data_IF_046817294706
#
_entry.id   IF_046817294706
#
_cell.length_a   1.000
_cell.length_b   1.000
_cell.length_c   1.000
_cell.angle_alpha   90.00
_cell.angle_beta   90.00
_cell.angle_gamma   90.00
#
_symmetry.space_group_name_H-M   'P 1'
#
loop_
_entity.id
_entity.type
_entity.pdbx_description
1 polymer ?
#
# COMPACT_ATOMS: atom_id res chain seq x y z
N UNK A 1 -11.82 -19.87 22.20
CA UNK A 1 -11.30 -19.95 20.77
C UNK A 1 -11.78 -19.17 20.13
N UNK A 2 -12.75 -18.48 20.02
CA UNK A 2 -13.59 -17.59 18.80
C UNK A 2 -13.32 -16.36 19.52
N UNK A 3 -13.18 -16.13 21.12
CA UNK A 3 -13.37 -14.99 21.80
C UNK A 3 -11.80 -14.53 21.85
N UNK A 4 -10.65 -15.41 22.02
CA UNK A 4 -9.01 -15.49 22.11
C UNK A 4 -8.97 -14.59 20.51
N UNK A 5 -9.11 -15.34 19.52
CA UNK A 5 -8.91 -15.08 18.17
C UNK A 5 -9.50 -13.29 17.33
N UNK A 6 -10.75 -13.21 17.93
CA UNK A 6 -11.32 -11.67 18.21
C UNK A 6 -10.99 -11.02 18.70
N UNK A 7 -10.22 -11.21 20.24
CA UNK A 7 -8.96 -10.17 20.54
C UNK A 7 -7.83 -10.08 19.98
N UNK A 8 -7.29 -11.15 19.47
CA UNK A 8 -6.28 -11.06 18.81
C UNK A 8 -6.19 -9.91 17.09
N UNK A 9 -7.66 -10.38 16.46
CA UNK A 9 -7.18 -9.30 15.31
C UNK A 9 -7.55 -8.23 15.34
N UNK A 10 -7.87 -7.69 16.91
CA UNK A 10 -8.34 -6.22 17.46
C UNK A 10 -7.15 -5.43 17.57
N UNK A 11 -6.17 -6.35 18.18
CA UNK A 11 -4.90 -5.94 18.75
C UNK A 11 -4.22 -5.63 17.36
N UNK A 12 -3.89 -6.82 16.51
CA UNK A 12 -3.20 -6.63 15.19
C UNK A 12 -3.97 -5.40 14.64
N UNK A 13 -4.76 -5.43 14.75
CA UNK A 13 -5.79 -3.83 14.02
C UNK A 13 -4.77 -2.35 14.62
N UNK A 14 -4.71 -2.53 16.07
CA UNK A 14 -4.40 -1.20 16.45
C UNK A 14 -2.82 -1.21 16.32
N UNK A 15 -2.29 -2.44 16.33
CA UNK A 15 -0.59 -2.57 16.04
C UNK A 15 -0.42 -2.51 14.07
N UNK A 16 -1.29 -2.40 13.13
CA UNK A 16 -1.22 -2.01 12.18
C UNK A 16 -1.26 -0.34 12.08
N UNK A 17 -2.53 0.20 12.67
CA UNK A 17 -3.00 1.81 12.92
C UNK A 17 -1.46 2.17 13.33
N UNK A 18 -0.95 1.66 13.91
CA UNK A 18 0.43 2.36 15.18
C UNK A 18 1.58 2.13 13.49
N UNK A 19 1.68 1.05 12.98
CA UNK A 19 2.64 1.29 11.61
C UNK A 19 2.27 1.64 10.75
N UNK A 20 1.09 2.38 10.34
CA UNK A 20 0.48 3.42 9.34
C UNK A 20 1.42 4.68 9.39
N UNK A 21 0.43 5.29 10.87
CA UNK A 21 1.03 6.48 11.18
C UNK A 21 2.13 6.73 10.79
N UNK A 22 3.69 5.84 11.28
CA UNK A 22 5.04 5.55 11.42
C UNK A 22 5.47 5.40 9.90
N UNK A 23 4.62 5.24 9.14
CA UNK A 23 5.02 4.95 7.81
C UNK A 23 4.72 6.30 7.64
N UNK A 24 3.49 6.49 7.54
CA UNK A 24 2.96 8.22 6.90
C UNK A 24 3.92 9.20 7.18
N UNK A 25 4.08 9.26 8.41
CA UNK A 25 5.40 10.21 9.31
C UNK A 25 6.68 9.86 8.25
N UNK A 26 7.16 8.87 8.20
CA UNK A 26 8.17 8.71 7.59
C UNK A 26 8.33 8.96 5.99
N UNK A 27 7.76 8.74 5.62
CA UNK A 27 7.15 9.15 3.81
C UNK A 27 7.10 10.96 3.77
N UNK A 28 6.71 11.47 4.51
CA UNK A 28 6.28 13.18 4.77
C UNK A 28 7.47 13.47 5.09
N UNK A 29 8.17 12.96 5.83
CA UNK A 29 9.57 13.71 6.45
C UNK A 29 10.87 13.19 5.74
N UNK A 30 10.71 12.42 4.92
CA UNK A 30 12.09 11.80 3.95
C UNK A 30 12.11 13.68 3.14
N UNK A 31 13.75 14.16 3.40
CA UNK A 31 14.16 15.17 2.66
C UNK A 31 14.28 15.30 1.53
N UNK A 32 14.82 13.79 1.32
CA UNK A 32 15.37 13.13 -0.14
C UNK A 32 13.85 12.97 -1.24
N UNK A 33 12.65 13.19 -0.72
CA UNK A 33 11.32 13.04 -0.97
C UNK A 33 10.98 14.31 -2.11
N UNK A 34 10.43 14.16 -3.35
CA UNK A 34 10.03 14.96 -4.06
C UNK A 34 8.82 15.26 -4.04
N UNK A 35 7.92 14.22 -2.82
CA UNK A 35 6.52 13.70 -2.80
C UNK A 35 5.91 14.82 -2.83
N UNK A 36 5.15 15.51 -3.40
CA UNK A 36 3.90 16.39 -3.07
C UNK A 36 2.61 15.87 -2.13
N UNK A 37 2.28 14.71 -2.44
CA UNK A 37 0.91 14.04 -2.61
C UNK A 37 1.35 12.69 -2.63
N UNK A 38 0.77 12.27 -1.61
CA UNK A 38 1.30 10.44 -1.49
C UNK A 38 -0.07 10.25 -0.80
N UNK A 39 -0.64 8.96 -1.48
CA UNK A 39 -1.36 7.77 -1.35
C UNK A 39 -0.84 6.35 -1.13
N UNK A 40 -1.37 5.70 0.08
CA UNK A 40 -0.57 4.36 -0.23
C UNK A 40 -1.68 3.43 0.53
N UNK A 41 -1.49 1.98 0.49
CA UNK A 41 -2.55 1.78 0.87
C UNK A 41 -1.27 0.20 2.75
N UNK A 42 -1.81 0.68 3.70
CA UNK A 42 -1.19 0.28 4.91
C UNK A 42 -1.53 -0.92 4.65
N UNK A 43 -3.01 -1.52 4.33
CA UNK A 43 -3.37 -2.94 4.60
C UNK A 43 -2.73 -3.81 3.61
N UNK A 44 -2.60 -3.10 2.41
CA UNK A 44 -2.08 -3.77 0.91
C UNK A 44 -0.52 -4.03 1.56
N UNK A 45 0.18 -3.17 2.12
CA UNK A 45 1.53 -3.47 2.64
C UNK A 45 1.88 -4.75 3.51
N UNK A 46 1.19 -4.40 4.77
CA UNK A 46 0.58 -5.25 5.78
C UNK A 46 0.40 -6.86 5.52
N UNK A 47 -0.25 -7.00 4.15
CA UNK A 47 -0.40 -8.47 3.20
C UNK A 47 0.75 -8.56 2.69
N UNK A 48 1.62 -7.58 2.17
CA UNK A 48 2.75 -8.35 1.55
C UNK A 48 3.97 -8.46 2.58
N UNK A 49 4.11 -7.72 3.53
CA UNK A 49 5.01 -8.00 4.45
C UNK A 49 4.71 -9.06 4.78
N UNK A 50 3.14 -9.91 5.46
CA UNK A 50 3.43 -10.74 6.47
C UNK A 50 3.29 -11.89 5.45
N UNK A 51 3.56 -11.82 3.90
CA UNK A 51 3.71 -12.76 3.09
C UNK A 51 5.31 -13.09 3.17
N UNK A 52 5.94 -12.20 3.15
CA UNK A 52 7.42 -12.08 3.81
C UNK A 52 8.04 -12.53 4.54
N UNK A 53 7.14 -12.46 5.88
CA UNK A 53 7.15 -12.89 7.22
C UNK A 53 6.74 -14.70 7.06
N UNK A 54 5.97 -15.14 6.06
CA UNK A 54 5.83 -16.47 5.90
C UNK A 54 7.32 -17.42 5.09
N UNK A 55 7.78 -16.43 4.51
CA UNK A 55 8.75 -17.46 3.98
C UNK A 55 10.10 -17.26 4.34
N UNK A 56 10.16 -16.35 6.03
CA UNK A 56 11.29 -15.94 6.41
C UNK A 56 11.52 -16.85 8.11
N UNK A 57 12.23 -17.25 8.09
CA UNK A 57 13.04 -18.11 9.49
C UNK A 57 13.97 -17.30 10.36
N UNK A 58 14.24 -17.75 11.50
CA UNK A 58 14.66 -17.13 12.61
C UNK A 58 14.68 -15.68 12.75
N UNK A 59 15.96 -15.05 13.20
CA UNK A 59 15.77 -13.08 13.41
C UNK A 59 14.90 -12.70 12.26
N UNK A 60 15.40 -13.19 11.23
CA UNK A 60 14.18 -12.36 9.97
C UNK A 60 13.25 -12.15 10.19
N UNK A 61 12.33 -13.57 10.18
CA UNK A 61 11.23 -13.82 10.71
C UNK A 61 10.46 -12.53 11.81
N UNK A 62 11.53 -12.82 12.84
CA UNK A 62 11.30 -12.34 14.25
C UNK A 62 10.79 -10.58 13.92
N UNK A 63 12.14 -9.78 13.30
CA UNK A 63 11.92 -8.73 13.04
C UNK A 63 11.21 -8.33 12.23
N UNK A 64 10.96 -8.86 10.97
CA UNK A 64 9.30 -8.71 10.17
C UNK A 64 8.15 -8.61 11.15
N UNK A 65 7.83 -9.69 11.79
CA UNK A 65 6.87 -9.88 12.85
C UNK A 65 6.90 -8.72 13.86
N UNK A 66 7.80 -8.48 14.36
CA UNK A 66 8.28 -6.89 15.37
C UNK A 66 7.49 -5.72 14.24
N UNK A 67 8.07 -5.55 13.43
CA UNK A 67 7.71 -4.64 12.53
C UNK A 67 6.48 -4.00 12.28
N UNK A 68 5.40 -5.15 11.92
CA UNK A 68 4.50 -5.31 11.35
C UNK A 68 3.41 -5.27 12.77
N UNK A 69 3.80 -5.52 14.06
CA UNK A 69 3.36 -5.16 15.65
C UNK A 69 4.08 -6.12 16.54
N UNK A 70 3.47 -5.76 17.47
CA UNK A 70 4.38 -7.35 18.47
C UNK A 70 3.26 -8.39 18.76
N UNK A 71 2.72 -8.56 17.86
CA UNK A 71 2.00 -9.50 18.06
C UNK A 71 2.48 -11.04 17.84
N UNK A 72 1.93 -11.87 18.20
CA UNK A 72 2.41 -13.47 17.71
C UNK A 72 1.75 -13.42 15.92
N UNK A 73 3.02 -14.24 15.32
CA UNK A 73 2.96 -14.65 13.79
C UNK A 73 1.71 -14.81 13.51
N UNK A 74 1.27 -15.87 14.13
CA UNK A 74 0.01 -16.56 13.83
C UNK A 74 -1.15 -15.23 13.54
N UNK A 75 -1.24 -14.67 14.12
CA UNK A 75 -2.39 -13.21 14.47
C UNK A 75 -1.96 -12.65 13.31
N UNK A 76 -0.78 -12.14 12.61
CA UNK A 76 -0.47 -11.55 11.38
C UNK A 76 -1.25 -12.31 10.05
N UNK A 77 -0.15 -13.66 9.99
CA UNK A 77 -0.95 -14.03 9.01
C UNK A 77 -2.42 -14.50 8.96
N UNK A 78 -3.18 -14.80 10.14
CA UNK A 78 -4.98 -14.63 10.06
C UNK A 78 -5.13 -13.09 9.43
N UNK A 79 -4.63 -12.09 10.43
CA UNK A 79 -5.17 -10.62 9.85
C UNK A 79 -4.82 -10.49 8.57
N UNK A 80 -3.59 -10.82 8.17
CA UNK A 80 -3.83 -10.84 6.38
C UNK A 80 -4.34 -11.80 5.40
N UNK A 81 -4.57 -13.09 6.01
CA UNK A 81 -5.72 -13.74 5.58
C UNK A 81 -7.37 -12.88 5.03
N UNK A 82 -7.66 -12.39 6.59
CA UNK A 82 -9.05 -12.21 6.95
C UNK A 82 -9.28 -10.47 5.50
N UNK A 83 -8.14 -9.83 5.82
CA UNK A 83 -7.52 -8.48 4.64
C UNK A 83 -7.95 -8.58 3.88
N UNK A 84 -7.61 -10.21 3.12
CA UNK A 84 -7.01 -10.31 1.22
C UNK A 84 -8.56 -10.92 0.95
N UNK A 85 -9.49 -11.51 1.73
CA UNK A 85 -10.29 -12.40 1.59
C UNK A 85 -11.85 -11.56 1.72
N UNK A 86 -11.77 -10.61 2.87
CA UNK A 86 -13.11 -9.84 3.06
C UNK A 86 -12.48 -8.42 2.61
N UNK A 87 -11.63 -7.34 2.95
CA UNK A 87 -11.44 -6.23 3.30
C UNK A 87 -11.13 -5.52 1.08
N UNK A 88 -9.71 -6.71 1.04
CA UNK A 88 -9.52 -6.30 -0.47
C UNK A 88 -10.02 -7.19 -1.60
N UNK A 89 -11.29 -7.68 -0.95
CA UNK A 89 -12.01 -8.61 -2.30
C UNK A 89 -12.64 -7.35 -3.51
N UNK A 90 -12.92 -7.85 -4.46
CA UNK A 90 -13.59 -7.14 -5.78
C UNK A 90 -14.73 -6.97 -5.39
N UNK A 91 -15.73 -5.85 -4.89
CA UNK A 91 -17.32 -6.62 -5.30
C UNK A 91 -18.00 -5.68 -5.89
N UNK A 92 -17.30 -5.00 -6.98
CA UNK A 92 -17.62 -3.90 -7.97
C UNK A 92 -19.31 -4.33 -8.49
N UNK A 93 -19.29 -5.51 -9.20
CA UNK A 93 -20.37 -6.72 -9.70
C UNK A 93 -21.75 -5.97 -8.71
N UNK A 94 -21.98 -5.95 -7.69
CA UNK A 94 -22.90 -5.67 -6.87
C UNK A 94 -22.85 -4.31 -6.24
N UNK A 95 -22.43 -3.18 -6.99
CA UNK A 95 -22.65 -1.90 -6.64
C UNK A 95 -21.47 -1.71 -5.74
N UNK A 96 -20.78 -2.10 -4.83
CA UNK A 96 -19.72 -1.76 -4.12
C UNK A 96 -18.49 -1.01 -4.94
N UNK A 97 -17.43 -0.49 -4.13
CA UNK A 97 -16.25 -0.08 -4.74
C UNK A 97 -15.30 -1.07 -5.33
N UNK A 98 -14.90 -0.69 -6.57
CA UNK A 98 -14.16 -1.24 -7.40
C UNK A 98 -12.92 -1.18 -6.37
N UNK A 99 -12.05 -2.56 -6.20
CA UNK A 99 -10.73 -3.06 -5.46
C UNK A 99 -9.86 -3.83 -6.49
N UNK A 100 -9.23 -3.72 -6.81
CA UNK A 100 -7.91 -4.22 -7.58
C UNK A 100 -6.52 -4.46 -6.82
N UNK A 101 -6.65 -5.44 -6.56
CA UNK A 101 -5.19 -5.74 -6.05
C UNK A 101 -4.38 -6.73 -6.38
N UNK A 102 -3.21 -6.23 -6.16
CA UNK A 102 -1.95 -7.66 -6.65
C UNK A 102 -1.05 -7.82 -5.53
N UNK A 103 -0.35 -8.59 -5.72
CA UNK A 103 0.53 -8.82 -4.34
C UNK A 103 1.50 -10.22 -5.81
N UNK A 104 2.52 -9.85 -5.14
CA UNK A 104 3.49 -10.83 -6.08
C UNK A 104 4.90 -10.92 -5.26
N UNK A 105 5.69 -12.25 -5.25
CA UNK A 105 7.22 -12.01 -5.06
C UNK A 105 7.55 -13.25 -6.28
N UNK A 106 8.92 -12.52 -7.09
CA UNK A 106 8.89 -12.80 -7.89
C UNK A 106 10.91 -12.95 -7.51
N UNK A 107 11.29 -14.21 -7.69
CA UNK A 107 12.65 -14.93 -7.34
C UNK A 107 13.47 -15.45 -8.47
N UNK A 108 14.82 -14.71 -8.23
CA UNK A 108 15.72 -14.99 -9.06
C UNK A 108 16.05 -16.56 -9.42
N UNK A 109 16.05 -17.02 -10.27
CA UNK A 109 15.76 -18.84 -11.03
C UNK A 109 16.97 -19.71 -10.15
N UNK A 110 18.13 -18.72 -10.13
CA UNK A 110 18.61 -19.38 -9.66
C UNK A 110 18.75 -19.81 -8.13
N UNK A 111 17.63 -19.58 -7.45
CA UNK A 111 17.23 -20.13 -6.54
C UNK A 111 15.96 -21.00 -6.05
N UNK A 112 15.73 -22.18 -6.13
CA UNK A 112 14.51 -22.89 -6.09
C UNK A 112 13.71 -22.74 -4.89
N UNK A 113 12.64 -21.96 -5.65
CA UNK A 113 10.95 -21.69 -5.27
C UNK A 113 10.24 -23.08 -4.42
N UNK A 114 10.12 -22.48 -2.88
CA UNK A 114 9.29 -23.75 -2.35
C UNK A 114 7.44 -23.97 -2.97
N UNK A 115 7.53 -25.39 -3.46
CA UNK A 115 6.28 -25.48 -3.76
C UNK A 115 5.14 -25.31 -2.90
N UNK A 116 5.31 -25.63 -1.61
CA UNK A 116 4.90 -25.18 -0.16
C UNK A 116 4.64 -23.81 -0.53
N UNK A 117 5.61 -22.93 -0.40
CA UNK A 117 5.73 -21.58 -0.45
C UNK A 117 4.71 -20.64 -1.14
N UNK A 118 4.51 -21.57 -2.32
CA UNK A 118 3.66 -20.94 -3.50
C UNK A 118 2.13 -21.40 -3.33
N UNK A 119 1.65 -22.52 -2.96
CA UNK A 119 0.72 -22.80 -2.22
C UNK A 119 0.15 -21.91 -1.35
N UNK A 120 1.32 -21.37 -0.25
CA UNK A 120 0.87 -21.03 0.99
C UNK A 120 0.35 -19.73 0.27
N UNK A 121 1.22 -18.68 -0.92
CA UNK A 121 1.31 -17.45 -1.15
C UNK A 121 -0.07 -17.40 -1.82
N UNK A 122 -0.79 -18.03 -2.42
CA UNK A 122 -1.76 -18.24 -3.64
C UNK A 122 -3.12 -18.67 -2.20
N UNK A 123 -3.00 -19.36 -1.47
CA UNK A 123 -4.30 -19.81 -0.72
C UNK A 123 -4.29 -18.42 0.13
N UNK A 124 -3.35 -18.28 1.13
CA UNK A 124 -3.90 -17.18 2.28
C UNK A 124 -3.54 -15.65 1.76
N UNK A 125 -3.01 -15.32 0.87
CA UNK A 125 -2.28 -14.10 0.83
C UNK A 125 -2.67 -13.83 -0.64
N UNK A 126 -3.53 -14.70 -1.25
CA UNK A 126 -4.07 -14.36 -3.54
C UNK A 126 -2.90 -13.90 -3.96
N UNK A 127 -1.42 -13.85 -3.23
CA UNK A 127 -0.43 -13.72 -4.15
C UNK A 127 0.15 -14.30 -5.21
N UNK A 128 1.00 -14.06 -6.30
CA UNK A 128 1.62 -14.75 -7.32
C UNK A 128 3.04 -14.92 -6.73
N UNK A 129 3.43 -16.50 -6.36
CA UNK A 129 5.10 -16.61 -6.27
C UNK A 129 5.56 -17.13 -7.55
N UNK A 130 6.65 -16.54 -8.36
CA UNK A 130 7.39 -17.01 -9.47
C UNK A 130 8.74 -16.99 -9.42
N UNK A 131 9.09 -18.20 -10.22
CA UNK A 131 10.77 -17.71 -10.63
C UNK A 131 11.25 -17.12 -12.20
N UNK A 132 12.05 -16.15 -11.48
CA UNK A 132 11.97 -15.22 -13.08
C UNK A 132 13.49 -15.17 -12.90
N UNK A 133 14.31 -14.76 -14.37
CA UNK A 133 15.76 -14.66 -14.48
C UNK A 133 15.79 -13.58 -14.41
N UNK A 134 16.66 -12.69 -13.36
CA UNK A 134 17.17 -11.51 -13.23
C UNK A 134 18.60 -11.29 -13.93
N UNK A 135 19.44 -12.39 -13.54
CA UNK A 135 20.93 -12.27 -14.35
C UNK A 135 21.29 -12.65 -15.63
N UNK A 136 21.86 -11.58 -16.10
CA UNK A 136 22.61 -11.73 -17.55
C UNK A 136 23.54 -12.94 -17.70
N UNK A 137 22.99 -14.11 -18.38
CA UNK A 137 24.30 -15.21 -18.78
C UNK A 137 24.48 -14.44 -19.83
N UNK A 138 26.13 -14.09 -19.61
CA UNK A 138 26.99 -13.84 -20.99
C UNK A 138 27.33 -15.13 -21.46
N UNK A 139 26.75 -15.31 -22.48
CA UNK A 139 26.73 -16.71 -23.18
C UNK A 139 27.88 -15.86 -23.90
N UNK A 140 29.10 -16.71 -24.27
CA UNK A 140 30.50 -16.58 -24.56
C UNK A 140 29.90 -16.99 -26.46
N UNK A 141 29.85 -16.04 -27.25
CA UNK A 141 30.18 -15.71 -28.70
C UNK A 141 31.24 -16.02 -29.44
N UNK A 142 31.39 -16.17 -29.70
CA UNK A 142 32.94 -16.21 -30.91
C UNK A 142 32.58 -14.97 -31.62
N UNK A 143 33.81 -14.41 -31.52
CA UNK A 143 34.51 -12.91 -31.96
C UNK A 143 34.42 -13.17 -33.33
N UNK A 144 33.76 -12.72 -34.49
CA UNK A 144 33.64 -12.41 -35.26
C UNK A 144 32.83 -11.23 -36.03
N UNK A 145 33.39 -10.39 -36.45
CA UNK A 145 32.79 -8.80 -36.76
C UNK A 145 31.86 -8.12 -36.14
N UNK A 146 32.34 -6.83 -35.36
CA UNK A 146 31.24 -5.27 -35.51
C UNK A 146 29.70 -5.95 -35.90
N UNK A 147 29.18 -6.24 -34.70
CA UNK A 147 27.82 -5.29 -34.38
C UNK A 147 27.84 -4.71 -33.10
N UNK A 148 27.11 -3.47 -33.30
CA UNK A 148 26.89 -2.83 -31.86
C UNK A 148 25.80 -3.89 -31.09
N UNK A 149 25.74 -4.49 -30.12
CA UNK A 149 24.76 -5.63 -29.88
C UNK A 149 24.04 -4.42 -28.28
N UNK A 150 23.18 -4.38 -28.85
CA UNK A 150 22.18 -3.70 -27.53
C UNK A 150 21.95 -5.14 -26.52
N UNK A 151 22.72 -5.35 -25.85
CA UNK A 151 22.39 -6.34 -24.67
C UNK A 151 21.11 -5.62 -23.79
N UNK A 152 20.06 -5.74 -23.86
CA UNK A 152 19.06 -5.60 -22.96
C UNK A 152 19.45 -6.61 -22.51
N UNK A 153 19.86 -6.11 -20.79
CA UNK A 153 19.97 -7.40 -19.61
C UNK A 153 18.34 -7.81 -19.43
N UNK A 154 18.12 -8.89 -18.87
CA UNK A 154 17.34 -9.98 -18.58
C UNK A 154 16.56 -9.18 -17.49
N UNK A 155 17.00 -8.29 -16.27
CA UNK A 155 16.39 -7.73 -15.87
C UNK A 155 15.38 -6.52 -16.22
N UNK A 156 15.58 -5.99 -17.39
CA UNK A 156 14.82 -5.38 -18.06
C UNK A 156 13.97 -5.80 -18.53
N UNK A 157 13.80 -7.41 -19.25
CA UNK A 157 12.16 -8.38 -19.65
C UNK A 157 12.25 -8.21 -18.24
N UNK A 158 12.27 -8.74 -16.87
CA UNK A 158 11.63 -9.25 -16.41
C UNK A 158 11.08 -8.02 -15.04
N UNK A 159 11.26 -6.84 -15.71
CA UNK A 159 10.61 -5.08 -15.32
C UNK A 159 9.76 -5.09 -16.18
N UNK A 160 9.59 -5.50 -17.68
CA UNK A 160 8.45 -5.67 -18.55
C UNK A 160 7.47 -6.82 -18.14
N UNK A 161 8.17 -7.79 -17.58
CA UNK A 161 7.09 -9.21 -17.53
C UNK A 161 6.21 -8.58 -15.93
N UNK A 162 6.63 -8.01 -14.97
CA UNK A 162 6.65 -7.76 -12.99
C UNK A 162 5.40 -6.80 -14.06
N UNK A 163 5.56 -5.57 -14.72
CA UNK A 163 4.82 -4.75 -15.02
C UNK A 163 3.50 -5.18 -15.78
N UNK A 164 4.05 -6.08 -16.84
CA UNK A 164 2.60 -6.21 -17.46
C UNK A 164 1.78 -7.39 -16.28
N UNK A 165 1.97 -8.37 -15.66
CA UNK A 165 1.76 -8.74 -14.80
C UNK A 165 0.72 -8.07 -13.78
N UNK A 166 0.96 -6.68 -13.51
CA UNK A 166 0.68 -6.06 -12.57
C UNK A 166 -0.80 -5.46 -13.31
N UNK A 167 0.08 -4.87 -14.67
CA UNK A 167 -1.56 -3.93 -15.45
C UNK A 167 -2.09 -5.43 -15.58
N UNK A 168 -2.13 -6.61 -16.00
CA UNK A 168 -3.41 -7.49 -16.07
C UNK A 168 -3.94 -8.09 -14.73
N UNK A 169 -3.35 -7.78 -13.60
CA UNK A 169 -3.95 -8.05 -12.31
C UNK A 169 -4.91 -7.00 -12.13
N UNK A 170 -4.30 -5.56 -12.26
CA UNK A 170 -5.29 -4.55 -12.09
C UNK A 170 -6.29 -4.34 -13.31
N UNK A 171 -6.70 -4.68 -14.34
CA UNK A 171 -6.94 -4.66 -15.82
C UNK A 171 -6.59 -3.39 -15.77
N UNK A 172 -5.60 -3.03 -16.38
CA UNK A 172 -5.16 -1.33 -17.02
C UNK A 172 -4.88 -0.14 -16.01
N UNK A 173 -5.24 -0.72 -14.95
CA UNK A 173 -5.28 0.59 -13.84
C UNK A 173 -3.80 1.09 -13.42
N UNK A 174 -3.23 -0.26 -13.38
CA UNK A 174 -1.67 0.44 -12.89
C UNK A 174 -0.74 -0.60 -13.65
N UNK A 175 -0.18 0.08 -14.16
CA UNK A 175 0.87 0.18 -15.50
C UNK A 175 2.33 -0.12 -15.06
N UNK A 176 3.05 0.56 -14.42
CA UNK A 176 4.57 0.75 -14.04
C UNK A 176 4.37 0.41 -12.53
N UNK A 177 4.78 -0.72 -12.11
CA UNK A 177 4.99 -0.92 -10.72
C UNK A 177 6.70 -0.68 -10.28
N UNK A 178 7.72 -1.31 -11.72
CA UNK A 178 8.90 -1.27 -11.30
C UNK A 178 9.32 -0.13 -12.46
N UNK A 179 9.78 0.78 -12.30
CA UNK A 179 10.27 1.97 -12.70
C UNK A 179 11.82 1.46 -13.46
N UNK A 180 11.96 1.65 -15.13
CA UNK A 180 13.22 1.20 -15.56
C UNK A 180 14.70 1.92 -14.24
N UNK A 181 15.30 0.25 -14.81
CA UNK A 181 16.49 0.30 -14.00
C UNK A 181 16.39 0.99 -12.77
N UNK A 182 15.24 0.23 -11.65
CA UNK A 182 15.28 -0.59 -10.84
C UNK A 182 14.95 -1.62 -10.31
N UNK A 183 15.54 -2.40 -11.12
CA UNK A 183 16.47 -3.77 -10.94
C UNK A 183 17.37 -3.83 -11.48
N UNK A 184 18.09 -4.95 -11.28
CA UNK A 184 19.61 -4.87 -11.82
C UNK A 184 19.39 -6.61 -11.64
N UNK A 185 20.64 -7.12 -12.59
CA UNK A 185 21.04 -8.55 -12.64
C UNK A 185 21.87 -8.98 -11.39
N UNK A 186 21.93 -7.97 -10.32
CA UNK A 186 21.97 -9.15 -9.02
C UNK A 186 20.73 -8.92 -8.19
N UNK A 187 19.90 -8.55 -8.62
CA UNK A 187 18.30 -8.64 -7.68
C UNK A 187 18.24 -10.30 -7.04
N UNK A 188 17.40 -10.45 -6.13
CA UNK A 188 17.55 -11.80 -6.07
C UNK A 188 16.41 -12.08 -6.00
N UNK A 189 15.32 -11.20 -5.41
CA UNK A 189 13.94 -10.94 -4.96
C UNK A 189 13.48 -9.79 -5.14
N UNK A 190 12.18 -9.90 -5.78
CA UNK A 190 11.06 -8.32 -5.50
C UNK A 190 9.76 -8.92 -5.08
N UNK A 191 9.39 -8.14 -4.20
CA UNK A 191 7.98 -8.11 -3.71
C UNK A 191 7.51 -7.23 -4.46
N UNK A 192 6.35 -7.20 -5.60
CA UNK A 192 5.28 -6.33 -5.92
C UNK A 192 4.07 -6.67 -5.32
N UNK A 193 3.37 -4.91 -5.27
CA UNK A 193 2.82 -4.95 -4.47
C UNK A 193 1.81 -3.90 -4.86
N UNK A 194 0.81 -3.91 -5.33
CA UNK A 194 0.06 -2.89 -5.88
C UNK A 194 -1.87 -2.43 -5.09
N UNK A 195 -2.56 -1.64 -5.31
CA UNK A 195 -3.96 -1.82 -4.81
C UNK A 195 -4.50 -0.24 -5.43
N UNK A 196 -5.87 -0.46 -5.88
CA UNK A 196 -6.75 0.20 -7.17
C UNK A 196 -7.88 0.35 -6.03
N UNK A 197 -8.21 1.41 -5.66
CA UNK A 197 -9.54 2.00 -5.41
C UNK A 197 -10.32 2.86 -5.94
N UNK A 198 -11.34 2.38 -6.57
CA UNK A 198 -12.59 3.57 -6.84
C UNK A 198 -14.20 2.97 -6.31
N UNK A 199 -14.23 3.93 -5.68
CA UNK A 199 -15.81 3.94 -5.68
C UNK A 199 -16.93 5.35 -5.59
N UNK A 200 -18.23 4.90 -5.94
CA UNK A 200 -19.13 6.35 -6.24
C UNK A 200 -19.46 6.28 -4.47
N UNK A 201 -19.68 7.56 -4.23
CA UNK A 201 -20.11 8.35 -3.01
C UNK A 201 -21.49 8.20 -3.36
N UNK A 202 -21.91 7.98 -1.85
CA UNK A 202 -23.15 7.15 -1.80
C UNK A 202 -24.38 8.71 -2.15
N UNK A 203 -23.81 9.94 -1.53
CA UNK A 203 -24.64 11.21 -1.86
C UNK A 203 -23.33 11.85 -2.59
N UNK A 204 -23.60 11.92 -4.07
CA UNK A 204 -23.12 12.82 -5.05
C UNK A 204 -23.42 14.09 -5.00
N UNK A 205 -21.78 14.57 -5.06
CA UNK A 205 -21.60 16.22 -5.97
C UNK A 205 -22.31 16.02 -7.09
N UNK A 206 -23.09 17.33 -7.16
CA UNK A 206 -23.51 17.54 -8.98
C UNK A 206 -22.52 18.50 -9.63
N UNK A 207 -22.25 17.87 -10.40
CA UNK A 207 -21.03 17.93 -10.87
C UNK A 207 -21.59 20.19 -11.84
N UNK A 208 -22.41 20.40 -12.06
CA UNK A 208 -22.71 21.73 -12.31
C UNK A 208 -22.69 22.88 -11.30
N UNK A 209 -22.21 21.83 -9.78
CA UNK A 209 -22.12 23.36 -8.40
C UNK A 209 -20.68 23.18 -8.74
N UNK A 210 -19.85 22.39 -9.33
CA UNK A 210 -17.83 22.51 -9.60
C UNK A 210 -17.74 23.84 -10.12
N UNK A 211 -17.10 24.59 -9.27
CA UNK A 211 -16.48 26.02 -9.46
C UNK A 211 -14.77 25.89 -9.37
N UNK A 212 -13.89 26.59 -10.11
CA UNK A 212 -12.78 26.78 -9.80
C UNK A 212 -12.51 27.84 -8.64
N UNK A 213 -11.42 27.84 -7.78
CA UNK A 213 -11.40 28.14 -6.54
C UNK A 213 -9.52 28.08 -5.88
N UNK A 214 -9.09 28.93 -5.38
CA UNK A 214 -8.31 28.64 -4.88
C UNK A 214 -7.96 27.76 -3.72
N UNK A 215 -6.45 26.77 -3.78
CA UNK A 215 -6.52 25.69 -2.81
C UNK A 215 -4.90 26.42 -2.84
N UNK A 216 -4.65 26.96 -0.78
CA UNK A 216 -3.16 27.32 -0.93
C UNK A 216 -1.92 25.98 -0.20
N UNK A 217 -1.01 26.23 -0.97
CA UNK A 217 -0.06 25.40 -0.93
C UNK A 217 0.35 25.80 0.41
N UNK A 218 1.45 24.76 0.99
CA UNK A 218 2.15 24.83 2.75
C UNK A 218 3.28 25.68 2.33
N UNK A 219 3.92 26.31 1.17
CA UNK A 219 4.79 27.40 1.10
C UNK A 219 4.11 28.84 1.01
N UNK A 220 3.12 28.52 1.13
CA UNK A 220 2.28 30.13 1.17
C UNK A 220 1.40 30.38 -0.16
N UNK A 221 1.97 29.74 -1.38
CA UNK A 221 1.33 30.03 -2.57
C UNK A 221 0.25 29.57 -2.55
N UNK A 222 -0.31 29.60 -3.79
CA UNK A 222 -1.79 28.77 -4.44
C UNK A 222 -1.93 28.64 -5.71
N UNK A 223 -2.58 27.99 -5.89
CA UNK A 223 -3.52 27.19 -6.91
C UNK A 223 -4.50 27.31 -7.16
N UNK A 224 -5.22 27.14 -8.31
CA UNK A 224 -6.85 27.28 -8.86
C UNK A 224 -7.08 25.89 -9.35
N UNK A 225 -8.12 24.68 -8.28
CA UNK A 225 -8.45 23.83 -8.77
C UNK A 225 -9.81 23.88 -8.73
N UNK A 226 -10.51 22.94 -9.58
CA UNK A 226 -11.95 22.70 -9.40
C UNK A 226 -12.27 22.14 -7.51
N UNK A 227 -13.47 23.19 -7.22
CA UNK A 227 -13.94 22.36 -6.23
C UNK A 227 -15.49 22.32 -6.23
N UNK A 228 -15.42 21.27 -5.79
CA UNK A 228 -17.20 19.95 -5.17
C UNK A 228 -17.44 20.87 -4.20
N UNK A 229 -18.90 21.18 -4.55
CA UNK A 229 -20.15 21.89 -3.41
C UNK A 229 -21.09 21.25 -3.14
N UNK A 230 -21.33 21.22 -1.84
CA UNK A 230 -22.93 20.93 -1.34
C UNK A 230 -23.57 21.58 -0.43
N UNK A 231 -24.69 21.61 -0.91
CA UNK A 231 -25.63 22.39 -0.22
C UNK A 231 -26.69 21.59 1.55
N UNK A 232 -26.65 20.01 0.98
CA UNK A 232 -26.97 19.21 1.74
C UNK A 232 -26.43 18.97 3.34
N UNK A 233 -26.62 18.19 4.08
CA UNK A 233 -26.06 17.95 5.16
C UNK A 233 -24.97 16.93 5.11
N UNK A 234 -24.08 17.49 5.74
CA UNK A 234 -22.53 15.87 5.86
C UNK A 234 -22.42 15.84 6.94
N UNK A 235 -21.48 14.13 7.07
CA UNK A 235 -21.13 14.13 8.49
C UNK A 235 -20.00 14.85 8.50
N UNK A 236 -19.94 15.89 9.53
CA UNK A 236 -18.83 16.84 10.13
C UNK A 236 -18.71 16.93 11.74
N UNK A 237 -17.40 16.61 11.97
CA UNK A 237 -16.95 17.07 13.09
C UNK A 237 -15.88 18.33 13.10
N UNK A 238 -15.96 19.41 14.34
CA UNK A 238 -15.27 20.13 14.47
C UNK A 238 -15.23 20.25 15.76
N UNK A 239 -13.77 19.99 16.30
CA UNK A 239 -13.40 19.74 17.47
C UNK A 239 -11.47 20.39 17.74
N UNK A 240 -10.95 20.67 18.75
CA UNK A 240 -9.67 20.47 18.98
C UNK A 240 -8.88 20.82 18.04
N UNK A 241 -9.51 22.41 17.29
CA UNK A 241 -8.71 22.55 16.15
C UNK A 241 -8.38 21.90 15.02
N UNK A 242 -9.35 20.25 14.61
CA UNK A 242 -9.42 19.62 13.95
C UNK A 242 -10.90 19.44 13.27
N UNK A 243 -11.00 19.81 11.95
CA UNK A 243 -12.55 19.14 11.34
C UNK A 243 -12.06 17.93 10.24
N UNK A 244 -13.20 17.05 10.52
CA UNK A 244 -12.84 15.95 10.41
C UNK A 244 -14.37 15.53 9.16
N UNK A 245 -14.25 15.22 8.07
CA UNK A 245 -15.28 15.24 7.26
C UNK A 245 -15.46 13.51 6.89
N UNK A 246 -16.31 13.00 6.66
CA UNK A 246 -17.09 11.29 5.97
C UNK A 246 -17.72 11.34 4.87
N UNK A 247 -17.40 10.55 3.99
CA UNK A 247 -17.92 10.77 2.71
C UNK A 247 -18.18 9.13 2.34
N UNK A 248 -19.27 8.55 2.82
CA UNK A 248 -19.50 7.06 2.63
C UNK A 248 -19.64 6.77 1.22
N UNK A 249 -19.03 5.93 0.69
CA UNK A 249 -19.12 4.86 -0.47
C UNK A 249 -20.25 4.09 -0.83
N UNK A 250 -21.30 4.15 -2.33
CA UNK A 250 -22.29 2.95 -2.20
C UNK A 250 -21.88 2.00 -1.35
N UNK A 251 -22.80 1.26 -1.09
CA UNK A 251 -22.37 -0.11 -0.50
C UNK A 251 -23.18 -1.58 -1.72
N UNK A 252 -23.65 -1.11 -2.00
CA UNK A 252 -24.59 -1.95 -3.06
C UNK A 252 -25.35 -3.08 -2.23
N UNK A 253 -25.09 -4.07 -2.87
CA UNK A 253 -24.95 -5.68 -1.74
C UNK A 253 -24.13 -6.34 -1.44
N UNK A 254 -23.06 -5.31 -1.13
CA UNK A 254 -21.62 -5.96 -0.59
C UNK A 254 -22.28 -5.90 1.66
N UNK A 255 -21.11 -6.25 2.43
CA UNK A 255 -21.53 -6.27 3.20
C UNK A 255 -20.46 -5.28 4.12
N UNK A 256 -19.39 -4.91 3.40
CA UNK A 256 -18.01 -3.61 3.71
C UNK A 256 -18.94 -2.22 3.67
N UNK A 257 -18.61 -1.37 4.41
CA UNK A 257 -18.86 -0.23 4.54
C UNK A 257 -17.80 0.87 4.40
N UNK A 258 -17.54 1.56 3.16
CA UNK A 258 -16.11 2.03 2.86
C UNK A 258 -16.79 3.42 3.00
N UNK A 259 -15.52 4.17 3.39
CA UNK A 259 -15.53 6.18 3.56
C UNK A 259 -14.26 6.53 3.61
N UNK A 260 -14.36 7.55 2.74
CA UNK A 260 -13.12 8.37 2.81
C UNK A 260 -13.61 9.45 3.94
N UNK A 261 -12.35 9.15 4.75
CA UNK A 261 -12.26 10.37 5.75
C UNK A 261 -11.22 11.58 5.75
N UNK A 262 -11.58 12.65 5.58
CA UNK A 262 -10.97 13.92 5.14
C UNK A 262 -10.38 14.62 6.38
N UNK A 263 -9.43 14.67 7.27
CA UNK A 263 -8.89 15.46 8.34
C UNK A 263 -8.58 17.09 7.86
N UNK A 264 -8.90 17.89 8.18
CA UNK A 264 -8.34 19.03 7.72
C UNK A 264 -7.99 20.17 9.27
N UNK A 265 -6.91 20.41 9.59
CA UNK A 265 -6.28 21.07 10.56
C UNK A 265 -6.62 22.69 10.60
N UNK A 266 -7.31 23.54 11.27
CA UNK A 266 -7.45 24.77 10.98
C UNK A 266 -5.71 25.29 10.79
N UNK A 267 -5.25 25.24 11.61
CA UNK A 267 -3.88 25.57 11.05
C UNK A 267 -3.01 25.32 9.43
N UNK A 268 -2.89 26.13 8.64
CA UNK A 268 -2.02 25.71 7.43
C UNK A 268 -1.02 24.54 7.77
N UNK A 269 -0.04 24.44 8.17
CA UNK A 269 1.53 23.83 8.84
C UNK A 269 0.57 22.72 9.59
N UNK A 270 -0.81 22.37 9.67
CA UNK A 270 -0.91 21.79 11.25
C UNK A 270 -1.16 20.28 10.71
N UNK A 271 -0.57 19.59 9.16
CA UNK A 271 -0.81 18.24 8.94
C UNK A 271 0.55 18.00 9.28
N UNK A 272 1.28 18.23 9.51
CA UNK A 272 2.57 17.37 10.63
C UNK A 272 2.22 17.15 11.74
N UNK A 273 1.73 18.66 12.17
CA UNK A 273 1.92 17.98 13.96
C UNK A 273 -0.05 16.74 13.81
N UNK A 274 -0.38 17.19 13.11
CA UNK A 274 -1.78 15.88 13.33
C UNK A 274 -1.30 14.61 12.66
N UNK A 275 -0.46 14.52 11.71
CA UNK A 275 0.31 13.37 11.40
C UNK A 275 1.34 12.69 12.62
N UNK A 276 2.25 13.32 13.63
CA UNK A 276 2.85 12.98 14.87
C UNK A 276 1.52 12.51 15.46
N UNK A 277 0.82 13.89 15.85
CA UNK A 277 -0.28 13.35 17.47
C UNK A 277 -1.17 12.03 16.47
N UNK A 278 -1.68 11.69 15.36
CA UNK A 278 -2.30 10.44 14.87
C UNK A 278 -1.37 9.41 15.40
N UNK A 279 0.21 9.45 15.26
CA UNK A 279 0.89 8.68 15.24
C UNK A 279 1.51 8.32 16.78
N UNK A 280 1.13 9.35 17.67
CA UNK A 280 1.33 8.52 18.75
C UNK A 280 0.12 8.32 19.95
N UNK A 281 -1.24 8.78 19.11
CA UNK A 281 -2.71 8.74 19.79
C UNK A 281 -3.42 7.94 18.47
N UNK A 282 -3.43 6.97 18.22
CA UNK A 282 -4.47 6.24 16.98
C UNK A 282 -5.74 6.73 17.37
N UNK A 283 -6.25 5.97 18.65
CA UNK A 283 -7.20 6.47 19.14
C UNK A 283 -8.19 8.02 18.70
N UNK A 284 -7.23 8.87 18.79
CA UNK A 284 -7.93 10.09 18.42
C UNK A 284 -8.85 10.04 17.33
N UNK A 285 -8.44 8.90 16.02
CA UNK A 285 -9.38 9.02 14.84
C UNK A 285 -10.49 8.50 15.29
N UNK A 286 -11.02 7.93 16.20
CA UNK A 286 -12.10 7.32 16.39
C UNK A 286 -13.15 8.15 17.00
N UNK A 287 -12.73 8.99 17.73
CA UNK A 287 -13.39 9.72 18.81
C UNK A 287 -13.64 11.14 17.81
N UNK A 288 -13.37 10.96 16.73
CA UNK A 288 -13.29 12.26 15.64
C UNK A 288 -14.31 11.80 14.67
N UNK A 289 -14.74 10.82 14.27
CA UNK A 289 -15.22 10.26 13.22
C UNK A 289 -17.01 10.64 13.51
N UNK A 290 -17.10 11.26 12.95
CA UNK A 290 -18.84 12.07 12.93
C UNK A 290 -19.85 11.18 12.50
N UNK A 291 -20.98 10.54 13.43
CA UNK A 291 -21.75 9.75 13.22
C UNK A 291 -23.29 10.32 12.76
N UNK A 292 -23.32 11.94 12.68
CA UNK A 292 -24.46 12.61 12.51
C UNK A 292 -24.58 13.35 11.03
N UNK A 293 -25.11 14.11 10.21
CA UNK A 293 -25.20 15.17 9.53
C UNK A 293 -25.44 16.21 10.18
N UNK A 294 -24.58 17.03 9.68
CA UNK A 294 -25.29 18.50 10.20
C UNK A 294 -25.02 19.52 8.93
N UNK A 295 -25.89 20.28 9.15
CA UNK A 295 -26.03 22.04 7.70
C UNK A 295 -24.99 22.79 7.99
N UNK A 296 -24.64 23.06 6.82
CA UNK A 296 -23.28 23.80 6.58
C UNK A 296 -23.66 24.76 5.65
N UNK A 297 -23.32 26.16 6.19
CA UNK A 297 -23.11 27.42 5.09
C UNK A 297 -22.53 27.18 4.20
N UNK A 298 -21.27 26.70 4.14
CA UNK A 298 -20.44 26.55 3.06
C UNK A 298 -19.47 24.96 3.22
N UNK A 299 -19.49 24.57 1.92
CA UNK A 299 -18.97 23.16 2.11
C UNK A 299 -18.22 23.55 0.44
N UNK A 300 -16.77 23.28 0.38
CA UNK A 300 -15.69 23.32 -1.02
C UNK A 300 -14.72 21.68 -0.48
N UNK A 301 -14.75 21.39 -1.47
CA UNK A 301 -14.07 20.00 -1.36
C UNK A 301 -12.81 19.71 -2.60
N UNK A 302 -11.92 20.34 -2.64
CA UNK A 302 -11.15 20.02 -4.25
C UNK A 302 -11.40 19.11 -4.67
N UNK A 303 -11.38 18.56 -6.27
CA UNK A 303 -11.19 17.41 -6.64
C UNK A 303 -9.93 17.16 -7.11
N UNK A 304 -9.60 16.19 -6.51
CA UNK A 304 -7.86 15.27 -6.65
C UNK A 304 -8.13 13.97 -7.71
N UNK A 305 -6.47 13.39 -8.02
CA UNK A 305 -5.95 12.33 -8.01
C UNK A 305 -4.83 12.36 -7.44
N UNK A 306 -4.65 11.02 -6.41
CA UNK A 306 -2.99 10.63 -6.50
C UNK A 306 -3.06 9.16 -6.42
N UNK A 307 -1.73 9.16 -6.50
CA UNK A 307 -1.25 8.08 -7.06
C UNK A 307 0.42 7.87 -6.45
N UNK A 308 0.46 7.00 -5.81
CA UNK A 308 2.00 6.99 -5.18
C UNK A 308 2.80 5.68 -5.57
N UNK A 309 4.03 5.40 -6.24
CA UNK A 309 4.78 4.45 -6.55
C UNK A 309 6.04 4.83 -5.69
N UNK A 310 6.40 3.85 -4.95
CA UNK A 310 7.81 3.69 -3.97
C UNK A 310 8.61 2.51 -3.72
N UNK A 311 9.29 2.76 -3.83
CA UNK A 311 10.81 1.91 -3.11
C UNK A 311 10.85 1.76 -1.60
N UNK A 312 10.19 0.52 -1.24
CA UNK A 312 9.86 0.40 0.20
C UNK A 312 10.90 0.09 0.97
N UNK A 313 12.01 -0.47 0.70
CA UNK A 313 12.64 -1.34 1.15
C UNK A 313 13.27 -0.15 1.56
N UNK A 314 14.25 1.30 1.17
CA UNK A 314 14.94 2.61 2.51
C UNK A 314 13.92 2.78 2.98
N UNK A 315 12.22 2.69 3.00
CA UNK A 315 11.40 3.68 4.12
C UNK A 315 11.62 2.49 5.02
N UNK A 316 11.36 1.03 5.16
CA UNK A 316 11.28 0.02 5.67
C UNK A 316 12.87 0.06 6.34
N UNK A 317 13.68 0.43 5.83
CA UNK A 317 15.14 0.43 6.77
C UNK A 317 15.12 1.39 7.86
N UNK A 318 14.64 2.64 7.23
CA UNK A 318 14.64 3.50 7.93
C UNK A 318 13.84 3.71 9.24
N UNK A 319 12.55 2.44 9.12
CA UNK A 319 11.74 2.45 10.22
C UNK A 319 12.31 1.26 11.14
N UNK A 320 13.39 0.87 10.86
CA UNK A 320 14.45 -0.20 11.40
C UNK A 320 14.52 -2.04 11.10
N UNK A 321 13.49 -2.38 9.82
CA UNK A 321 13.82 -3.38 9.12
C UNK A 321 14.76 -3.75 8.73
N UNK A 322 15.92 -4.17 8.73
CA UNK A 322 17.33 -4.70 8.22
C UNK A 322 17.20 -5.88 7.69
N UNK A 323 17.59 -6.73 8.29
CA UNK A 323 17.20 -8.42 8.49
C UNK A 323 16.93 -8.94 6.59
N UNK A 324 15.59 -8.57 6.19
CA UNK A 324 15.40 -8.99 4.94
C UNK A 324 15.86 -8.07 3.84
N UNK A 325 16.33 -7.37 3.78
CA UNK A 325 17.44 -6.78 3.16
C UNK A 325 19.37 -7.20 3.35
N UNK A 326 19.59 -7.58 3.81
CA UNK A 326 20.80 -8.11 4.29
C UNK A 326 21.43 -9.49 3.78
N UNK A 327 22.79 -9.51 3.99
CA UNK A 327 23.20 -10.85 3.06
C UNK A 327 22.59 -12.13 4.46
N UNK A 328 22.49 -12.08 5.59
CA UNK A 328 22.15 -12.24 6.41
C UNK A 328 20.65 -13.22 6.62
N UNK A 329 19.75 -12.43 5.52
CA UNK A 329 18.27 -12.96 5.40
C UNK A 329 18.23 -14.58 5.32
N UNK A 330 17.55 -14.31 6.31
CA UNK A 330 16.90 -15.89 6.51
C UNK A 330 15.46 -16.26 5.66
N UNK A 331 15.64 -16.64 4.42
CA UNK A 331 14.46 -16.84 3.51
C UNK A 331 14.17 -18.36 3.29
N UNK A 332 14.67 -19.26 4.21
CA UNK A 332 14.48 -20.66 3.66
C UNK A 332 13.50 -21.09 4.04
N UNK A 333 12.33 -20.72 4.09
CA UNK A 333 10.67 -21.26 4.26
C UNK A 333 10.33 -20.80 2.78
N UNK A 334 11.18 -20.22 2.10
CA UNK A 334 10.65 -19.56 0.61
C UNK A 334 11.26 -20.32 -0.40
N UNK A 335 12.71 -20.38 -0.23
CA UNK A 335 13.47 -20.66 -1.20
C UNK A 335 13.80 -21.96 -0.43
N UNK A 336 14.51 -23.30 -1.14
CA UNK A 336 15.81 -23.69 -0.60
C UNK A 336 17.32 -23.26 -1.18
N UNK A 337 18.13 -23.18 -0.10
CA UNK A 337 19.09 -22.66 0.22
C UNK A 337 19.85 -23.23 -1.04
N UNK A 338 20.48 -22.32 -1.73
CA UNK A 338 21.20 -22.71 -3.09
C UNK A 338 22.21 -24.09 -2.04
N UNK A 339 22.78 -24.89 -2.43
CA UNK A 339 23.32 -26.74 -1.92
C UNK A 339 24.48 -25.29 -1.22
N UNK A 340 25.25 -26.43 -0.04
CA UNK A 340 25.81 -25.98 0.10
C UNK A 340 27.81 -26.90 -0.58
#
# INVERSE_FOLDING_TARGET
MATTLATDVRLSIAHQTRFVFRLASAISSNPKSTVNNAAFSPVSLHVALSLITAGAGGATRNQLATTLGEGEVEGLHTLAEQVVQFVLANASNIGSPRVAFANGVFVDASLQLKPSFQELALCKYKAEAQSVDFQTKVTNFPVRKKEVFVVEGRAAEVTAQVNSWVEKVTTGLIKDILPAGSISNTTRLVLGNALYFKGAWTDQFDPRGTESDYFYLLDGSSIQTPFMYSSGEQYVSSSDGLKVLKLPYKQGGDKRQFSMYILLPEAPSGIWSLAEKLSAEPELLEQHIPRQKVALRQFKLPKFKISLGIEASDLLKGLGLQLPFGAEADLSKMVDSPMA
#
